data_IF_773377841343
#
_entry.id   IF_773377841343
#
_cell.length_a   1.000
_cell.length_b   1.000
_cell.length_c   1.000
_cell.angle_alpha   90.00
_cell.angle_beta   90.00
_cell.angle_gamma   90.00
#
_symmetry.space_group_name_H-M   'P 1'
#
loop_
_entity.id
_entity.type
_entity.pdbx_description
1 polymer ?
#
# COMPACT_ATOMS: atom_id res chain seq x y z
N UNK A 1 15.97 -17.69 -10.97
CA UNK A 1 15.14 -18.03 -12.38
C UNK A 1 14.38 -17.11 -12.82
N UNK A 2 14.15 -15.98 -12.91
CA UNK A 2 13.53 -14.70 -14.22
C UNK A 2 14.55 -14.07 -14.55
N UNK A 3 15.90 -14.64 -13.83
CA UNK A 3 16.99 -12.97 -14.81
C UNK A 3 17.17 -11.65 -14.50
N UNK A 4 16.20 -11.67 -13.65
CA UNK A 4 16.40 -10.38 -13.11
C UNK A 4 17.73 -9.93 -12.51
N UNK A 5 18.28 -8.82 -12.31
CA UNK A 5 19.52 -8.09 -12.69
C UNK A 5 19.16 -7.28 -11.46
N UNK A 6 20.36 -7.21 -10.59
CA UNK A 6 20.46 -6.15 -9.65
C UNK A 6 20.07 -4.75 -9.87
N UNK A 7 19.36 -4.26 -9.09
CA UNK A 7 19.60 -2.48 -9.56
C UNK A 7 19.96 -1.61 -8.66
N UNK A 8 20.47 -0.71 -9.19
CA UNK A 8 22.17 0.32 -8.64
C UNK A 8 20.99 1.76 -8.47
N UNK A 9 19.87 1.81 -9.05
CA UNK A 9 19.37 3.69 -9.00
C UNK A 9 17.95 3.35 -8.18
N UNK A 10 17.44 4.61 -7.68
CA UNK A 10 16.01 4.91 -7.71
C UNK A 10 16.07 6.40 -8.10
N UNK A 11 14.88 6.27 -8.71
CA UNK A 11 14.38 8.01 -9.23
C UNK A 11 13.37 8.19 -8.76
N UNK A 12 13.36 9.17 -8.24
CA UNK A 12 12.08 10.19 -7.28
C UNK A 12 10.54 10.46 -8.60
N UNK A 13 9.58 9.84 -7.74
CA UNK A 13 8.89 9.75 -8.41
C UNK A 13 8.39 8.74 -9.73
N UNK A 14 9.39 7.69 -9.52
CA UNK A 14 9.11 5.98 -9.85
C UNK A 14 8.94 5.48 -8.97
N UNK A 15 8.03 5.39 -7.62
CA UNK A 15 8.04 4.41 -6.89
C UNK A 15 6.96 3.79 -7.24
N UNK A 16 7.08 2.22 -7.18
CA UNK A 16 5.86 1.30 -7.04
C UNK A 16 4.75 1.86 -6.29
N UNK A 17 3.71 1.75 -6.21
CA UNK A 17 2.76 2.36 -5.64
C UNK A 17 1.70 0.60 -5.43
N UNK A 18 1.72 0.40 -4.20
CA UNK A 18 0.51 -0.78 -3.60
C UNK A 18 -0.13 -0.22 -2.91
N UNK A 19 -1.27 -0.96 -3.12
CA UNK A 19 -2.74 -0.72 -2.62
C UNK A 19 -2.89 -1.54 -1.12
N UNK A 20 -3.56 -1.63 -0.29
CA UNK A 20 -3.68 -2.26 0.89
C UNK A 20 -5.10 -1.88 1.52
N UNK A 21 -5.94 -2.60 1.57
CA UNK A 21 -7.52 -2.45 1.68
C UNK A 21 -7.88 -3.44 2.78
N UNK A 22 -9.37 -3.74 3.08
CA UNK A 22 -9.81 -4.48 4.71
C UNK A 22 -8.74 -4.52 5.61
N UNK A 23 -8.38 -3.73 6.16
CA UNK A 23 -7.73 -3.28 7.25
C UNK A 23 -6.19 -4.42 7.43
N UNK A 24 -6.04 -4.49 6.21
CA UNK A 24 -4.72 -5.42 6.42
C UNK A 24 -3.90 -4.54 6.27
N UNK A 25 -2.71 -4.87 7.34
CA UNK A 25 -1.60 -4.12 7.47
C UNK A 25 0.01 -4.93 7.85
N UNK A 26 0.83 -4.08 7.72
CA UNK A 26 2.62 -5.05 7.38
C UNK A 26 2.96 -4.12 8.92
N UNK A 27 3.91 -5.53 9.09
CA UNK A 27 4.53 -5.26 10.65
C UNK A 27 5.95 -4.80 9.98
N UNK A 28 6.80 -3.82 10.68
CA UNK A 28 7.69 -3.71 10.38
C UNK A 28 9.05 -4.55 10.83
N UNK A 29 8.81 -5.45 11.89
CA UNK A 29 9.32 -6.36 12.49
C UNK A 29 9.58 -7.78 11.16
N UNK A 30 8.54 -8.10 10.56
CA UNK A 30 8.36 -9.09 9.40
C UNK A 30 9.56 -8.57 8.45
N UNK A 31 9.24 -7.40 7.98
CA UNK A 31 10.12 -6.73 7.05
C UNK A 31 11.30 -7.04 7.28
N UNK A 32 12.20 -6.57 8.58
CA UNK A 32 13.14 -6.93 9.17
C UNK A 32 13.58 -7.87 8.98
N UNK A 33 13.00 -8.91 9.22
CA UNK A 33 13.53 -10.13 9.44
C UNK A 33 13.33 -10.97 8.08
N UNK A 34 12.68 -10.42 7.05
CA UNK A 34 12.48 -11.01 5.69
C UNK A 34 13.92 -10.38 4.91
N UNK A 35 13.95 -9.01 4.84
CA UNK A 35 15.56 -8.17 4.43
C UNK A 35 16.84 -9.21 5.33
N UNK A 36 16.41 -9.66 6.42
CA UNK A 36 17.61 -9.82 7.16
C UNK A 36 17.83 -11.49 6.46
N UNK A 37 17.05 -12.04 6.24
CA UNK A 37 17.49 -13.83 6.18
C UNK A 37 17.19 -14.15 4.45
N UNK A 38 16.47 -13.20 3.88
CA UNK A 38 16.02 -13.38 2.49
C UNK A 38 16.55 -12.22 1.29
N UNK A 39 16.68 -11.28 1.58
CA UNK A 39 17.37 -10.28 0.86
C UNK A 39 18.07 -9.07 1.23
N UNK A 40 19.48 -9.34 1.88
CA UNK A 40 20.13 -9.22 3.06
C UNK A 40 20.96 -7.58 1.94
N UNK A 41 20.27 -7.63 0.76
CA UNK A 41 21.00 -6.34 0.29
C UNK A 41 20.31 -5.09 0.65
N UNK A 42 18.74 -5.26 1.30
CA UNK A 42 18.17 -4.19 1.62
C UNK A 42 18.24 -4.07 3.26
N UNK A 43 18.46 -2.43 3.43
CA UNK A 43 18.58 -2.67 5.07
C UNK A 43 17.30 -2.31 5.75
N UNK A 44 17.85 -3.37 6.87
CA UNK A 44 16.69 -3.16 7.99
C UNK A 44 16.07 -1.75 8.55
N UNK A 45 14.64 -1.93 8.12
CA UNK A 45 14.35 -0.55 8.60
C UNK A 45 13.30 0.27 7.26
N UNK A 46 13.42 -0.50 6.02
CA UNK A 46 12.84 -0.07 4.95
C UNK A 46 11.76 0.07 4.78
N UNK A 47 11.12 0.64 4.73
CA UNK A 47 9.42 0.71 4.55
C UNK A 47 8.87 1.38 3.57
N UNK A 48 7.69 1.59 3.18
CA UNK A 48 6.98 1.88 2.11
C UNK A 48 6.75 3.40 2.55
N UNK A 49 6.69 4.55 1.60
CA UNK A 49 5.86 5.95 1.81
C UNK A 49 4.57 5.76 2.12
N UNK A 50 4.49 6.14 3.17
CA UNK A 50 2.34 5.69 3.83
C UNK A 50 1.24 6.67 3.25
N UNK A 51 0.72 6.77 2.56
CA UNK A 51 -0.62 7.15 2.03
C UNK A 51 -1.34 6.56 3.05
N UNK A 52 -2.11 7.21 4.33
CA UNK A 52 -3.20 6.58 4.90
C UNK A 52 -4.34 7.64 3.84
N UNK A 53 -5.75 6.68 3.85
CA UNK A 53 -6.74 7.11 2.67
C UNK A 53 -7.48 6.59 4.29
N UNK A 54 -8.74 7.84 4.68
CA UNK A 54 -9.79 7.41 5.50
C UNK A 54 -8.92 7.46 7.07
N UNK A 55 -9.31 7.00 8.14
CA UNK A 55 -9.38 7.31 9.96
C UNK A 55 -8.32 6.00 9.70
N UNK A 56 -7.00 5.87 9.31
CA UNK A 56 -6.48 5.19 9.67
C UNK A 56 -5.41 5.35 10.45
N UNK A 57 -5.00 4.23 11.47
CA UNK A 57 -4.26 5.12 12.81
C UNK A 57 -3.18 4.01 12.97
N UNK A 58 -2.93 2.69 12.30
CA UNK A 58 -2.22 1.27 12.56
C UNK A 58 -1.40 0.71 11.48
N UNK A 59 -0.75 1.59 11.08
CA UNK A 59 0.27 1.00 10.01
C UNK A 59 1.63 1.69 9.95
N UNK A 60 3.01 1.25 10.48
CA UNK A 60 3.15 -0.53 10.75
C UNK A 60 2.54 -1.10 12.04
N UNK A 61 1.67 -1.75 12.48
CA UNK A 61 1.28 -2.45 13.43
C UNK A 61 2.51 -2.71 14.39
N UNK A 62 2.39 -2.80 15.30
CA UNK A 62 3.55 -3.01 16.47
C UNK A 62 3.13 -4.05 17.12
N UNK A 63 1.62 -4.64 16.58
CA UNK A 63 0.97 -6.16 17.22
C UNK A 63 1.27 -7.04 15.80
N UNK A 64 2.37 -7.79 15.44
CA UNK A 64 2.60 -8.52 15.15
C UNK A 64 1.81 -9.72 14.62
N UNK A 65 0.95 -10.21 15.47
CA UNK A 65 -0.44 -11.17 15.64
C UNK A 65 -1.52 -10.22 14.83
N UNK A 66 -1.65 -9.33 14.39
CA UNK A 66 -2.65 -8.33 13.53
C UNK A 66 -1.51 -7.68 12.17
N UNK A 67 -0.82 -8.27 11.79
CA UNK A 67 -0.04 -8.25 10.25
C UNK A 67 -0.32 -9.50 9.77
N UNK A 68 -1.49 -8.42 8.46
CA UNK A 68 -1.81 -9.65 7.79
C UNK A 68 -0.52 -10.49 6.11
N UNK A 69 -0.74 -11.25 6.37
CA UNK A 69 -0.01 -12.26 5.58
C UNK A 69 0.09 -11.49 3.60
N UNK A 70 -1.15 -11.12 3.14
CA UNK A 70 -1.39 -10.24 1.57
C UNK A 70 -0.19 -9.02 2.05
N UNK A 71 -0.34 -8.05 3.09
CA UNK A 71 -0.30 -6.70 3.03
C UNK A 71 1.43 -7.26 3.13
N UNK A 72 1.74 -8.02 3.92
CA UNK A 72 3.52 -8.40 3.71
C UNK A 72 4.11 -9.10 2.59
N UNK A 73 3.32 -9.74 2.10
CA UNK A 73 3.41 -10.65 0.91
C UNK A 73 3.87 -9.74 -0.51
N UNK A 74 2.65 -8.77 -0.78
CA UNK A 74 2.98 -7.48 -1.33
C UNK A 74 4.87 -7.12 -1.40
N UNK A 75 4.50 -6.62 -0.65
CA UNK A 75 6.19 -5.63 -0.28
C UNK A 75 7.44 -6.81 -0.28
N UNK A 76 7.10 -7.62 0.24
CA UNK A 76 8.76 -8.85 0.23
C UNK A 76 8.68 -9.87 -1.04
N UNK A 77 8.00 -9.59 -2.08
CA UNK A 77 7.74 -10.08 -3.67
C UNK A 77 8.20 -8.58 -4.53
N UNK A 78 7.86 -7.56 -3.79
CA UNK A 78 8.10 -6.32 -4.32
C UNK A 78 9.55 -5.41 -3.93
N UNK A 79 9.92 -5.62 -3.29
CA UNK A 79 11.00 -4.68 -3.08
C UNK A 79 12.26 -5.50 -3.57
N UNK A 80 12.53 -6.89 -3.28
CA UNK A 80 13.58 -7.44 -3.82
C UNK A 80 13.70 -7.27 -5.64
N UNK A 81 12.43 -7.42 -6.02
CA UNK A 81 12.70 -6.70 -7.78
C UNK A 81 12.99 -5.52 -7.81
N UNK A 82 12.52 -4.34 -7.14
CA UNK A 82 12.72 -3.08 -7.54
C UNK A 82 14.29 -2.18 -6.92
N UNK A 83 14.49 -3.25 -5.63
CA UNK A 83 15.56 -1.83 -4.89
C UNK A 83 16.57 -2.09 -6.01
N UNK A 84 17.34 -0.52 -5.58
CA UNK A 84 17.25 0.26 -4.41
C UNK A 84 15.47 1.15 -4.55
N UNK A 85 15.19 1.26 -5.58
CA UNK A 85 13.39 2.13 -5.86
C UNK A 85 12.72 1.51 -4.41
N UNK A 86 12.08 2.55 -3.88
CA UNK A 86 11.15 2.72 -3.02
C UNK A 86 9.68 2.38 -3.36
N UNK A 87 8.82 2.11 -2.64
CA UNK A 87 7.59 2.03 -2.64
C UNK A 87 6.73 2.47 -2.36
N UNK A 88 5.61 3.12 -2.79
CA UNK A 88 4.17 3.82 -1.99
C UNK A 88 3.26 2.56 -1.76
N UNK A 89 2.89 2.81 -0.40
CA UNK A 89 1.49 2.02 0.19
C UNK A 89 -0.02 3.45 0.30
N UNK A 90 -0.68 3.05 -0.46
CA UNK A 90 -2.16 3.41 -0.37
C UNK A 90 -2.73 2.38 0.18
N UNK A 91 -2.62 2.61 1.88
CA UNK A 91 -4.12 2.01 2.53
C UNK A 91 -5.25 2.78 3.01
N UNK A 92 -5.64 2.30 2.28
CA UNK A 92 -7.32 2.34 2.25
C UNK A 92 -8.39 1.65 3.72
N UNK A 93 -9.03 3.05 4.12
CA UNK A 93 -10.22 2.09 5.28
C UNK A 93 -10.54 1.25 4.04
N UNK A 94 -11.09 0.18 5.18
CA UNK A 94 -12.72 -1.48 4.96
C UNK A 94 -13.81 -0.36 4.38
N UNK A 95 -14.55 -0.24 3.60
CA UNK A 95 -15.80 -0.15 2.87
C UNK A 95 -16.47 -1.20 3.92
N UNK A 96 -17.65 -0.93 4.86
CA UNK A 96 -18.31 -1.71 5.42
C UNK A 96 -18.62 -2.88 5.12
N UNK A 97 -18.20 -3.92 5.55
CA UNK A 97 -18.68 -5.25 4.50
C UNK A 97 -19.93 -5.98 4.86
N UNK A 98 -20.53 -5.26 4.05
CA UNK A 98 -22.34 -6.26 4.05
C UNK A 98 -21.74 -7.41 1.97
N UNK A 99 -21.76 -8.54 2.82
CA UNK A 99 -21.84 -9.56 1.71
C UNK A 99 -21.14 -9.91 0.78
N UNK A 100 -19.87 -9.81 0.55
CA UNK A 100 -19.29 -10.06 -0.57
C UNK A 100 -19.48 -9.43 -1.40
N UNK A 101 -20.00 -8.49 -1.89
CA UNK A 101 -20.11 -7.56 -2.93
C UNK A 101 -18.92 -6.70 -2.79
N UNK A 102 -17.55 -6.73 -3.65
CA UNK A 102 -16.51 -6.15 -4.12
C UNK A 102 -16.64 -4.66 -4.67
N UNK A 103 -17.84 -4.41 -4.68
CA UNK A 103 -18.29 -2.89 -5.24
C UNK A 103 -17.62 -2.08 -4.55
N UNK A 104 -17.19 -1.29 -5.22
CA UNK A 104 -16.45 0.15 -4.75
C UNK A 104 -14.95 -0.29 -3.84
N UNK A 105 -14.62 -1.19 -3.89
CA UNK A 105 -13.44 -0.93 -2.96
C UNK A 105 -11.89 -0.52 -3.34
N UNK A 106 -11.82 -0.22 -4.60
CA UNK A 106 -10.86 0.94 -4.91
C UNK A 106 -11.62 2.42 -4.59
N UNK A 107 -12.64 2.69 -4.29
CA UNK A 107 -13.01 4.27 -4.74
C UNK A 107 -12.63 5.11 -3.47
N UNK A 108 -12.21 4.54 -2.54
CA UNK A 108 -11.37 5.37 -1.78
C UNK A 108 -9.99 5.65 -2.64
N UNK A 109 -9.25 4.79 -3.09
CA UNK A 109 -7.91 4.85 -4.02
C UNK A 109 -8.57 6.32 -4.82
N UNK A 110 -9.43 5.90 -5.86
CA UNK A 110 -10.17 7.13 -6.96
C UNK A 110 -10.19 7.88 -6.21
N UNK A 111 -10.80 8.57 -4.84
CA UNK A 111 -11.38 9.49 -4.63
C UNK A 111 -10.41 10.13 -4.08
N UNK A 112 -9.36 9.91 -3.65
CA UNK A 112 -7.56 10.41 -2.61
C UNK A 112 -6.71 10.67 -4.16
N UNK A 113 -6.96 10.11 -4.76
CA UNK A 113 -5.83 10.37 -6.21
C UNK A 113 -6.76 11.25 -7.48
N UNK A 114 -7.65 11.52 -7.59
CA UNK A 114 -8.55 12.08 -8.53
C UNK A 114 -9.95 13.10 -7.61
N UNK A 115 -9.59 14.02 -7.22
CA UNK A 115 -11.08 14.30 -6.79
C UNK A 115 -11.51 14.92 -7.79
N UNK A 116 -11.92 14.73 -8.93
CA UNK A 116 -13.30 14.67 -10.39
C UNK A 116 -13.67 13.14 -9.61
N UNK A 117 -13.10 12.32 -9.39
CA UNK A 117 -13.77 10.86 -8.91
C UNK A 117 -15.00 11.12 -7.45
N UNK A 118 -14.66 11.97 -6.73
CA UNK A 118 -15.60 12.24 -5.62
C UNK A 118 -16.94 13.11 -6.22
N UNK A 119 -17.64 11.97 -5.85
CA UNK A 119 -18.73 11.60 -5.98
C UNK A 119 -20.12 13.31 -5.27
N UNK A 120 -20.73 14.09 -4.87
CA UNK A 120 -21.59 15.01 -4.84
C UNK A 120 -22.30 14.25 -3.69
N UNK A 121 -22.76 13.14 -4.09
CA UNK A 121 -23.79 12.26 -3.88
C UNK A 121 -23.38 10.66 -2.96
N UNK A 122 -22.46 10.98 -1.59
CA UNK A 122 -22.38 9.68 -0.73
C UNK A 122 -23.72 8.77 -0.70
N UNK A 123 -24.15 7.84 -1.34
CA UNK A 123 -24.96 6.95 -0.81
C UNK A 123 -23.91 5.23 -1.41
N UNK A 124 -22.82 5.20 -1.44
CA UNK A 124 -22.29 4.19 -1.82
C UNK A 124 -20.59 4.19 -1.07
N UNK A 125 -20.84 4.07 0.30
CA UNK A 125 -19.43 4.21 0.84
C UNK A 125 -18.10 4.52 0.71
N UNK A 126 -18.42 5.61 0.37
CA UNK A 126 -16.85 6.82 0.45
C UNK A 126 -16.98 7.56 2.10
N UNK A 127 -16.63 7.26 2.91
CA UNK A 127 -16.53 8.13 4.09
C UNK A 127 -15.28 9.28 4.22
N UNK A 128 -15.17 9.24 2.87
CA UNK A 128 -13.61 9.97 2.29
C UNK A 128 -13.72 11.66 1.76
N UNK A 129 -15.14 11.95 2.09
CA UNK A 129 -15.24 13.66 2.16
C UNK A 129 -13.77 14.57 2.25
N UNK A 130 -13.22 14.14 3.04
CA UNK A 130 -11.68 15.24 3.47
C UNK A 130 -10.59 15.19 2.34
N UNK A 131 -10.64 14.10 2.51
CA UNK A 131 -9.38 13.38 1.25
C UNK A 131 -9.35 13.69 -0.06
N UNK A 132 -10.55 14.09 -0.89
CA UNK A 132 -10.64 14.05 -2.45
C UNK A 132 -9.40 14.72 -3.20
N UNK A 133 -8.70 13.95 -3.94
CA UNK A 133 -7.90 14.60 -4.82
C UNK A 133 -6.02 14.83 -4.00
N UNK A 134 -6.06 14.53 -2.87
CA UNK A 134 -4.98 14.77 -2.02
C UNK A 134 -3.58 14.48 -2.02
N UNK A 135 -4.08 13.22 -2.56
CA UNK A 135 -2.49 12.61 -3.38
C UNK A 135 -2.37 12.23 -4.62
N UNK A 136 -1.26 12.51 -5.37
CA UNK A 136 -0.80 12.68 -6.59
C UNK A 136 -0.29 10.98 -6.70
N UNK A 137 -0.84 10.39 -7.26
CA UNK A 137 -0.97 9.30 -7.94
C UNK A 137 0.74 8.35 -8.66
N UNK A 138 1.25 7.59 -8.05
CA UNK A 138 2.18 6.92 -8.50
C UNK A 138 2.06 6.47 -10.41
N UNK A 139 3.28 6.50 -11.15
CA UNK A 139 3.23 6.12 -12.76
C UNK A 139 2.58 4.56 -12.53
N UNK A 140 2.83 3.69 -11.70
CA UNK A 140 2.54 2.10 -11.57
C UNK A 140 1.78 1.91 -10.48
N UNK A 141 0.74 1.96 -10.26
CA UNK A 141 -0.49 0.97 -9.29
C UNK A 141 -0.62 -0.16 -9.23
N UNK A 142 -0.05 -1.12 -8.44
CA UNK A 142 -0.28 -2.63 -7.73
C UNK A 142 -1.67 -2.29 -7.18
N UNK A 143 -2.69 -3.33 -7.31
CA UNK A 143 -3.84 -4.24 -6.35
C UNK A 143 -3.80 -5.36 -6.10
N UNK A 144 -3.89 -5.67 -5.37
CA UNK A 144 -3.96 -6.89 -4.78
C UNK A 144 -5.29 -7.24 -4.11
#
# INVERSE_FOLDING_TARGET
LYNITDGDKSVAGNELGIVQSLGDVYSQEDFDLFFTSVAPQIPTGTHPNLKAIGDIVDVPTTDVSKSGSESSLDFEVAYPIIWPQNTVLFQTESESHDNHTYGGFVNNLLEAIDGSYCSDTDDEGGKGKDQCGIYKPTNVISIS
#
